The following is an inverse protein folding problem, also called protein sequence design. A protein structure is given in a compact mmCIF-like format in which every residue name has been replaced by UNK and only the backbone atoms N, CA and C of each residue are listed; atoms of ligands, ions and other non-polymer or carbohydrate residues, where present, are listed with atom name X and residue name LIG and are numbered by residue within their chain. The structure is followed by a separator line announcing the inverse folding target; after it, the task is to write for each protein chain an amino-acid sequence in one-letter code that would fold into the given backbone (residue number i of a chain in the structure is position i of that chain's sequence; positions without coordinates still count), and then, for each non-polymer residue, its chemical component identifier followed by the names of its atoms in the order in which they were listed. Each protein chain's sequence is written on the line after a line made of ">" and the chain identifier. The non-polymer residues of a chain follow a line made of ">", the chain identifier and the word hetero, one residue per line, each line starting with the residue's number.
data_IF_662974146439
#
_entry.id   IF_662974146439
#
_cell.length_a   1.000
_cell.length_b   1.000
_cell.length_c   1.000
_cell.angle_alpha   90.00
_cell.angle_beta   90.00
_cell.angle_gamma   90.00
#
_symmetry.space_group_name_H-M   'P 1'
#
loop_
_entity.id
_entity.type
_entity.pdbx_description
1 polymer ?
#
# COMPACT_ATOMS: atom_id res chain seq x y z
N UNK A 1 26.32 -7.91 53.24
CA UNK A 1 24.99 -7.07 52.48
C UNK A 1 25.30 -7.84 51.11
N UNK A 2 24.42 -9.42 50.82
CA UNK A 2 23.90 -9.85 49.56
C UNK A 2 22.30 -9.85 49.44
N UNK A 3 22.13 -8.55 48.34
CA UNK A 3 21.09 -8.57 48.24
C UNK A 3 20.40 -8.66 47.09
N UNK A 4 21.30 -8.85 46.10
CA UNK A 4 20.96 -8.06 44.34
C UNK A 4 20.67 -9.13 43.49
N UNK A 5 21.15 -10.76 43.78
CA UNK A 5 21.07 -11.84 43.17
C UNK A 5 19.73 -12.76 42.54
N UNK A 6 19.07 -12.50 43.01
CA UNK A 6 17.67 -13.52 43.64
C UNK A 6 16.73 -12.62 42.75
N UNK A 7 16.24 -11.60 42.79
CA UNK A 7 15.31 -10.50 41.87
C UNK A 7 15.87 -10.49 40.62
N UNK A 8 16.90 -10.71 40.04
CA UNK A 8 17.54 -10.99 37.97
C UNK A 8 17.02 -12.02 37.58
N UNK A 9 17.24 -13.59 38.34
CA UNK A 9 16.57 -14.59 37.93
C UNK A 9 15.41 -14.71 37.98
N UNK A 10 14.38 -14.38 39.10
CA UNK A 10 13.08 -14.47 38.91
C UNK A 10 12.11 -13.48 38.12
N UNK A 11 12.45 -12.73 37.58
CA UNK A 11 12.15 -11.67 36.64
C UNK A 11 12.36 -12.77 35.04
N UNK A 12 13.33 -12.75 34.76
CA UNK A 12 13.61 -13.80 33.64
C UNK A 12 12.93 -15.14 33.31
N UNK A 13 12.82 -15.87 34.48
CA UNK A 13 11.77 -16.51 34.59
C UNK A 13 10.39 -16.38 34.45
N UNK A 14 10.13 -15.39 34.87
CA UNK A 14 8.64 -14.44 34.12
C UNK A 14 8.59 -14.38 33.16
N UNK A 15 9.50 -13.52 32.84
CA UNK A 15 9.40 -13.80 30.97
C UNK A 15 9.73 -14.39 29.97
N UNK A 16 10.24 -15.71 30.48
CA UNK A 16 10.33 -17.06 29.69
C UNK A 16 8.38 -17.77 29.88
N UNK A 17 8.08 -17.72 30.98
CA UNK A 17 6.63 -18.41 31.48
C UNK A 17 5.46 -17.56 30.02
N UNK A 18 5.78 -16.21 30.54
CA UNK A 18 4.78 -15.12 29.56
C UNK A 18 5.37 -15.40 28.14
N UNK A 19 6.30 -15.39 27.71
CA UNK A 19 6.62 -15.72 26.23
C UNK A 19 5.79 -17.33 25.89
N UNK A 20 6.16 -18.29 26.53
CA UNK A 20 5.59 -19.45 25.64
C UNK A 20 4.42 -19.41 25.98
N UNK A 21 3.28 -18.68 27.60
CA UNK A 21 2.32 -18.65 27.40
C UNK A 21 1.38 -17.70 26.18
N UNK A 22 2.34 -16.80 25.23
CA UNK A 22 2.24 -16.09 24.49
C UNK A 22 2.07 -16.60 23.41
N UNK A 23 3.10 -17.78 23.27
CA UNK A 23 3.13 -19.07 22.15
C UNK A 23 2.15 -19.70 22.38
N UNK A 24 1.87 -20.18 23.24
CA UNK A 24 0.76 -21.19 23.46
C UNK A 24 0.00 -20.19 22.86
N UNK A 25 -0.94 -19.47 23.07
CA UNK A 25 -1.73 -18.19 22.86
C UNK A 25 -1.79 -18.42 21.52
N UNK A 26 -0.69 -18.00 21.00
CA UNK A 26 -0.52 -17.76 19.28
C UNK A 26 -0.82 -19.16 18.36
N UNK A 27 -0.31 -20.34 18.97
CA UNK A 27 -0.19 -21.46 18.17
C UNK A 27 -2.05 -22.56 18.36
N UNK A 28 -2.28 -22.26 19.30
CA UNK A 28 -3.88 -22.47 19.89
C UNK A 28 -4.97 -21.65 19.55
N UNK A 29 -4.92 -20.42 19.18
CA UNK A 29 -6.29 -19.68 19.10
C UNK A 29 -6.50 -19.78 17.55
N UNK A 30 -7.73 -19.52 17.32
CA UNK A 30 -8.16 -18.85 16.08
C UNK A 30 -7.62 -17.98 15.76
N UNK A 31 -6.72 -16.97 15.97
CA UNK A 31 -6.37 -15.93 15.47
C UNK A 31 -4.41 -16.34 15.14
N UNK A 32 -4.22 -17.57 15.25
CA UNK A 32 -3.01 -18.11 14.36
C UNK A 32 -4.00 -18.35 12.97
N UNK A 33 -4.67 -18.82 12.92
CA UNK A 33 -5.28 -19.18 11.67
C UNK A 33 -6.02 -17.59 10.62
N UNK A 34 -6.65 -17.31 11.97
CA UNK A 34 -6.75 -15.67 11.37
C UNK A 34 -5.45 -14.87 10.94
N UNK A 35 -4.36 -14.82 11.55
CA UNK A 35 -3.07 -14.15 10.85
C UNK A 35 -2.36 -14.75 9.36
N UNK A 36 -2.70 -16.51 9.21
CA UNK A 36 -2.54 -17.55 8.35
C UNK A 36 -3.28 -17.19 7.09
N UNK A 37 -4.58 -17.16 7.62
CA UNK A 37 -5.82 -16.62 6.78
C UNK A 37 -5.24 -15.07 5.82
N UNK A 38 -5.24 -14.36 6.75
CA UNK A 38 -4.66 -12.70 6.42
C UNK A 38 -3.45 -12.98 5.18
N UNK A 39 -2.19 -13.37 5.99
CA UNK A 39 -1.19 -13.32 5.17
C UNK A 39 -1.50 -14.04 4.10
N UNK A 40 -1.90 -14.94 3.89
CA UNK A 40 -2.68 -16.17 2.53
C UNK A 40 -3.66 -14.78 1.63
N UNK A 41 -4.70 -13.79 2.06
CA UNK A 41 -5.20 -12.82 1.63
C UNK A 41 -4.35 -11.70 1.31
N UNK A 42 -3.23 -11.39 1.85
CA UNK A 42 -2.03 -10.34 1.35
C UNK A 42 -1.18 -11.06 0.06
N UNK A 43 -0.87 -12.21 0.18
CA UNK A 43 0.32 -12.84 -0.93
C UNK A 43 -0.81 -13.00 -1.76
N UNK A 44 -1.93 -13.46 -2.09
CA UNK A 44 -2.62 -13.63 -2.87
C UNK A 44 -3.01 -12.05 -3.89
N UNK A 45 -3.74 -11.27 -2.80
CA UNK A 45 -4.12 -9.94 -3.41
C UNK A 45 -2.94 -9.43 -3.99
N UNK A 46 -1.99 -9.64 -3.32
CA UNK A 46 -0.35 -8.56 -4.00
C UNK A 46 -0.14 -9.44 -5.20
N UNK A 47 -0.38 -10.66 -5.73
CA UNK A 47 -0.14 -11.40 -7.05
C UNK A 47 -0.94 -10.82 -7.87
N UNK A 48 -2.08 -10.98 -8.22
CA UNK A 48 -2.96 -10.25 -9.25
C UNK A 48 -3.53 -8.81 -9.48
N UNK A 49 -3.36 -7.90 -8.46
CA UNK A 49 -3.92 -6.55 -8.43
C UNK A 49 -2.48 -5.45 -8.35
N UNK A 50 -1.22 -5.34 -8.95
CA UNK A 50 -0.54 -4.31 -8.42
C UNK A 50 -0.56 -3.33 -9.91
N UNK A 51 -1.16 -2.07 -9.38
CA UNK A 51 -1.02 -0.89 -9.96
C UNK A 51 0.54 -0.55 -9.45
N UNK A 52 1.29 -0.47 -10.75
CA UNK A 52 2.41 -0.31 -10.58
C UNK A 52 3.11 1.06 -11.07
N UNK A 53 3.68 1.83 -10.05
CA UNK A 53 3.66 3.24 -10.38
C UNK A 53 5.37 3.83 -10.61
N UNK A 54 5.66 4.47 -11.48
CA UNK A 54 7.07 4.32 -11.73
C UNK A 54 7.60 6.33 -12.49
N UNK A 55 8.38 6.57 -11.39
CA UNK A 55 8.77 7.80 -11.04
C UNK A 55 10.08 7.96 -11.86
N UNK A 56 10.00 8.91 -13.00
CA UNK A 56 11.10 9.00 -14.23
C UNK A 56 11.04 10.86 -13.99
N UNK A 57 12.30 11.35 -13.35
CA UNK A 57 12.75 12.42 -13.55
C UNK A 57 13.63 12.97 -15.07
N UNK A 58 13.13 13.99 -15.62
CA UNK A 58 14.45 14.29 -16.37
C UNK A 58 14.18 16.00 -17.05
N UNK A 59 15.03 16.05 -17.79
CA UNK A 59 15.49 17.91 -18.14
C UNK A 59 14.20 18.53 -18.59
N UNK A 60 13.04 17.96 -19.12
CA UNK A 60 11.57 18.54 -19.21
C UNK A 60 11.05 18.63 -18.47
N UNK A 61 10.94 17.72 -17.34
CA UNK A 61 10.06 17.35 -15.79
C UNK A 61 10.11 16.29 -15.25
N UNK A 62 8.62 15.96 -14.42
CA UNK A 62 9.11 14.56 -13.86
C UNK A 62 7.47 13.64 -14.54
N UNK A 63 8.17 12.55 -14.93
CA UNK A 63 7.02 11.55 -15.70
C UNK A 63 6.49 10.70 -14.34
N UNK A 64 5.12 10.28 -14.84
CA UNK A 64 4.57 8.91 -14.09
C UNK A 64 4.30 8.41 -14.65
N UNK A 65 4.53 7.10 -14.46
CA UNK A 65 3.88 5.94 -15.10
C UNK A 65 3.41 5.01 -14.17
N UNK A 66 1.98 5.02 -14.87
CA UNK A 66 1.18 4.49 -13.73
C UNK A 66 0.30 3.18 -14.46
N UNK A 67 1.26 1.97 -13.99
CA UNK A 67 0.50 0.86 -15.18
C UNK A 67 -1.15 0.28 -14.38
N UNK A 68 -1.81 0.28 -15.22
CA UNK A 68 -3.21 -0.58 -14.92
C UNK A 68 -3.29 -1.67 -14.42
N UNK A 69 -3.95 -2.45 -14.17
CA UNK A 69 -4.29 -3.89 -14.11
C UNK A 69 -5.17 -4.21 -15.40
N UNK A 70 -4.81 -5.06 -16.10
CA UNK A 70 -5.84 -6.17 -17.07
C UNK A 70 -6.96 -5.96 -16.65
N UNK A 71 -7.12 -6.76 -15.37
CA UNK A 71 -8.52 -7.33 -14.46
C UNK A 71 -9.14 -5.96 -14.16
N UNK A 72 -8.49 -4.49 -14.44
CA UNK A 72 -9.69 -3.35 -14.24
C UNK A 72 -10.23 -2.96 -15.53
N UNK A 73 -11.90 -3.37 -14.84
CA UNK A 73 -12.66 -3.26 -15.94
C UNK A 73 -14.20 -2.11 -15.26
N UNK A 74 -14.66 -0.86 -16.31
CA UNK A 74 -15.72 -0.35 -15.86
C UNK A 74 -15.67 0.54 -14.32
N UNK A 75 -14.59 0.73 -14.23
CA UNK A 75 -14.23 1.59 -13.10
C UNK A 75 -13.71 3.08 -13.66
N UNK A 76 -13.37 4.12 -11.91
CA UNK A 76 -12.45 5.05 -11.63
C UNK A 76 -11.61 5.18 -11.81
N UNK A 77 -10.77 6.10 -12.40
CA UNK A 77 -9.58 6.14 -12.06
C UNK A 77 -9.23 7.77 -11.49
N UNK A 78 -9.06 7.98 -9.89
CA UNK A 78 -8.72 8.78 -9.33
C UNK A 78 -7.23 9.50 -9.43
N UNK A 79 -7.15 10.48 -9.40
CA UNK A 79 -5.72 10.93 -9.43
C UNK A 79 -5.20 12.58 -8.61
N UNK A 80 -4.71 12.46 -7.32
CA UNK A 80 -5.14 13.60 -6.49
C UNK A 80 -3.19 14.03 -5.85
N UNK A 81 -2.85 15.41 -6.11
CA UNK A 81 -1.57 15.85 -5.69
C UNK A 81 -1.99 17.03 -4.70
N UNK A 82 -0.99 16.51 -3.67
CA UNK A 82 -0.91 17.05 -2.31
C UNK A 82 0.49 16.89 -1.81
N UNK A 83 0.78 18.67 -1.98
CA UNK A 83 2.36 18.62 -1.63
C UNK A 83 3.24 17.88 -2.38
N UNK A 84 4.14 17.14 -1.82
CA UNK A 84 5.12 16.20 -2.64
C UNK A 84 4.39 14.57 -2.51
N UNK A 85 3.18 14.43 -2.79
CA UNK A 85 2.39 12.99 -2.51
C UNK A 85 1.18 12.74 -3.72
N UNK A 86 1.40 11.87 -4.57
CA UNK A 86 0.96 11.42 -5.73
C UNK A 86 -0.13 10.26 -5.05
N UNK A 87 -1.54 10.68 -4.98
CA UNK A 87 -2.52 9.67 -4.47
C UNK A 87 -2.62 9.25 -6.12
N UNK A 88 -2.82 7.57 -6.45
CA UNK A 88 -3.70 6.78 -7.52
C UNK A 88 -4.53 6.06 -7.02
N UNK A 89 -5.92 6.45 -6.91
CA UNK A 89 -7.12 5.07 -6.59
C UNK A 89 -7.73 5.00 -7.94
N UNK A 90 -7.74 3.48 -7.73
CA UNK A 90 -8.48 2.78 -8.83
C UNK A 90 -9.94 2.66 -7.95
N UNK A 91 -11.13 2.62 -8.53
CA UNK A 91 -12.51 2.01 -8.28
C UNK A 91 -12.86 1.44 -8.88
N UNK A 92 -13.47 0.31 -8.52
CA UNK A 92 -14.28 -0.58 -9.78
C UNK A 92 -15.45 -0.52 -8.97
N UNK A 93 -16.85 -1.25 -9.17
CA UNK A 93 -17.90 -1.50 -9.71
C UNK A 93 -18.25 -2.50 -10.14
N UNK A 94 -18.41 -3.74 -9.71
CA UNK A 94 -19.16 -5.15 -9.95
C UNK A 94 -20.55 -5.31 -9.82
N UNK A 95 -21.58 -5.14 -10.73
CA UNK A 95 -22.71 -5.63 -10.45
C UNK A 95 -22.92 -6.80 -10.87
N UNK A 96 -23.72 -8.01 -10.34
CA UNK A 96 -24.40 -9.33 -10.25
C UNK A 96 -25.63 -9.23 -9.90
N UNK A 97 -26.77 -8.87 -10.61
CA UNK A 97 -28.09 -9.26 -10.49
C UNK A 97 -28.29 -8.26 -9.19
N UNK A 98 -28.72 -8.54 -8.38
CA UNK A 98 -29.02 -8.08 -6.90
C UNK A 98 -28.12 -7.13 -6.10
N UNK A 99 -26.86 -7.64 -6.46
CA UNK A 99 -25.96 -7.33 -5.46
C UNK A 99 -24.49 -6.31 -5.97
N UNK A 100 -23.75 -5.67 -5.76
CA UNK A 100 -23.05 -4.90 -6.07
C UNK A 100 -21.74 -4.96 -5.32
N UNK A 101 -20.45 -5.50 -5.53
CA UNK A 101 -19.83 -5.30 -5.02
C UNK A 101 -18.46 -4.07 -6.00
N UNK A 102 -17.88 -3.39 -4.58
CA UNK A 102 -16.87 -2.70 -4.79
C UNK A 102 -15.77 -2.85 -4.96
N UNK A 103 -14.71 -2.00 -5.47
CA UNK A 103 -13.18 -2.75 -5.28
C UNK A 103 -12.33 -1.58 -5.17
N UNK A 104 -11.84 -1.26 -4.05
CA UNK A 104 -11.38 0.02 -4.48
C UNK A 104 -9.60 0.22 -4.18
N UNK A 105 -8.58 0.30 -4.74
CA UNK A 105 -6.93 0.34 -4.94
C UNK A 105 -6.77 2.23 -4.57
N UNK A 106 -6.18 2.14 -3.31
CA UNK A 106 -5.30 3.72 -3.42
C UNK A 106 -3.91 3.21 -2.90
N UNK A 107 -3.15 3.64 -3.89
CA UNK A 107 -1.28 3.61 -3.96
C UNK A 107 -0.92 5.46 -3.88
N UNK A 108 0.16 5.60 -2.56
CA UNK A 108 0.48 6.78 -2.67
C UNK A 108 2.32 6.76 -2.55
N UNK A 109 2.47 7.86 -3.48
CA UNK A 109 3.90 7.61 -3.89
C UNK A 109 4.06 9.24 -3.16
N UNK A 110 5.67 9.48 -2.76
CA UNK A 110 6.23 10.72 -2.48
C UNK A 110 7.12 11.40 -3.58
N UNK A 111 6.82 12.04 -4.55
CA UNK A 111 7.97 12.97 -5.46
C UNK A 111 9.01 13.47 -5.07
N UNK A 112 9.54 13.36 -6.02
CA UNK A 112 11.17 14.01 -5.53
C UNK A 112 10.99 15.72 -5.42
N UNK A 113 10.06 16.53 -5.74
CA UNK A 113 10.07 17.82 -5.11
C UNK A 113 8.12 18.16 -5.72
N UNK A 114 7.76 18.95 -5.28
CA UNK A 114 6.18 19.48 -5.11
C UNK A 114 5.85 20.12 -6.42
N UNK A 115 4.76 19.16 -6.73
CA UNK A 115 3.92 19.25 -8.23
C UNK A 115 2.93 20.20 -7.69
N UNK A 116 2.30 20.72 -9.01
CA UNK A 116 0.91 21.12 -8.68
C UNK A 116 0.03 20.64 -9.54
N UNK A 117 -1.36 19.83 -9.41
CA UNK A 117 -2.33 19.78 -10.60
C UNK A 117 -2.54 20.37 -11.31
N UNK A 118 -2.69 21.54 -11.34
CA UNK A 118 -3.22 22.36 -12.75
C UNK A 118 -1.99 22.50 -13.36
N UNK A 119 -1.16 21.51 -13.85
CA UNK A 119 0.15 21.70 -14.27
C UNK A 119 0.24 20.38 -15.16
N UNK A 120 -0.21 19.83 -14.31
CA UNK A 120 -0.26 17.77 -14.94
C UNK A 120 -0.83 17.68 -16.27
N UNK A 121 -0.21 17.42 -17.11
CA UNK A 121 -0.46 16.98 -18.56
C UNK A 121 -0.63 14.98 -18.09
N UNK A 122 -1.49 14.43 -18.85
CA UNK A 122 -2.05 13.05 -18.61
C UNK A 122 -2.26 12.53 -20.17
N UNK A 123 -1.37 11.65 -20.30
CA UNK A 123 -1.62 10.55 -21.98
C UNK A 123 -1.51 9.22 -21.01
N UNK A 124 -2.50 8.19 -22.07
CA UNK A 124 -2.96 7.26 -22.21
C UNK A 124 -2.85 6.43 -22.95
N UNK A 125 -1.54 5.38 -22.76
CA UNK A 125 -1.17 4.57 -23.60
C UNK A 125 -1.33 3.13 -23.41
N UNK A 126 -2.13 1.75 -24.14
CA UNK A 126 -2.60 0.56 -23.69
C UNK A 126 -2.55 0.91 -22.39
N UNK A 127 -2.41 0.09 -21.59
CA UNK A 127 -2.66 -0.53 -20.17
C UNK A 127 -1.38 0.77 -19.19
N UNK A 128 -0.94 1.94 -19.47
CA UNK A 128 -0.57 3.12 -18.74
C UNK A 128 -0.67 4.26 -19.10
N UNK A 129 -1.23 4.55 -17.89
CA UNK A 129 -1.71 6.07 -17.48
C UNK A 129 -0.03 6.95 -17.50
N UNK A 130 0.38 8.12 -18.01
CA UNK A 130 1.45 8.90 -18.03
C UNK A 130 1.15 10.40 -17.75
N UNK A 131 1.64 10.67 -16.54
CA UNK A 131 1.57 11.77 -15.73
C UNK A 131 2.83 12.80 -16.03
N UNK A 132 2.59 14.04 -16.43
CA UNK A 132 3.66 14.54 -17.06
C UNK A 132 3.59 15.62 -16.52
N UNK A 133 4.42 16.17 -15.48
CA UNK A 133 4.64 17.99 -14.65
C UNK A 133 5.98 18.24 -15.22
N UNK A 134 5.90 19.50 -16.27
CA UNK A 134 6.93 20.00 -16.55
C UNK A 134 7.77 20.86 -15.89
N UNK A 135 8.58 20.95 -15.97
CA UNK A 135 9.73 21.60 -14.79
C UNK A 135 10.18 23.15 -14.85
N UNK A 136 9.22 23.75 -16.46
CA UNK A 136 9.40 25.01 -16.44
C UNK A 136 8.24 26.08 -16.77
N UNK A 137 7.20 25.73 -16.38
CA UNK A 137 6.13 26.56 -16.21
C UNK A 137 5.97 27.75 -14.80
N UNK A 138 6.32 27.41 -14.31
CA UNK A 138 7.08 28.82 -13.17
C UNK A 138 8.39 29.36 -12.67
N UNK A 139 9.25 29.02 -13.66
CA UNK A 139 10.83 29.60 -13.81
C UNK A 139 10.08 31.22 -14.76
#
# INVERSE_FOLDING_TARGET
>A
MEFHDDKKNELQKKEEIITEAIDTLFQYSAFGNLINGFQNLINSSLKDVQTTIHVRERDTGLYIDITIPATFRDGEIVVDVKSRYLHVTLQEKQKHQNEATFTSMTRTVQLPYEVRQEDMETSWNEQTMTLFFPKNKHE
#
